data_IF_008480610604
#
_entry.id   IF_008480610604
#
_cell.length_a   1.000
_cell.length_b   1.000
_cell.length_c   1.000
_cell.angle_alpha   90.00
_cell.angle_beta   90.00
_cell.angle_gamma   90.00
#
_symmetry.space_group_name_H-M   'P 1'
#
loop_
_entity.id
_entity.type
_entity.pdbx_description
1 polymer ?
#
# COMPACT_ATOMS: atom_id res chain seq x y z
N UNK A 1 -26.00 -3.70 1.48
CA UNK A 1 -25.80 -3.60 2.83
C UNK A 1 -24.44 -3.80 2.79
N UNK A 2 -23.39 -3.19 3.00
CA UNK A 2 -22.01 -3.53 2.91
C UNK A 2 -21.50 -4.00 4.14
N UNK A 3 -21.22 -5.07 4.41
CA UNK A 3 -20.43 -6.06 5.21
C UNK A 3 -19.10 -5.11 5.18
N UNK A 4 -18.59 -5.01 6.34
CA UNK A 4 -17.46 -4.16 6.90
C UNK A 4 -15.78 -5.02 6.40
N UNK A 5 -15.72 -5.87 5.33
CA UNK A 5 -14.39 -6.25 5.11
C UNK A 5 -13.61 -5.22 5.23
N UNK A 6 -12.60 -6.12 5.90
CA UNK A 6 -10.97 -5.34 6.36
C UNK A 6 -10.37 -5.66 5.03
N UNK A 7 -9.51 -4.63 4.62
CA UNK A 7 -8.83 -4.37 3.28
C UNK A 7 -7.64 -5.10 3.54
N UNK A 8 -6.95 -5.09 4.20
CA UNK A 8 -5.57 -5.70 4.50
C UNK A 8 -5.53 -7.14 5.02
N UNK A 9 -4.87 -7.86 4.05
CA UNK A 9 -4.42 -9.24 4.52
C UNK A 9 -3.77 -9.20 6.24
N UNK A 10 -4.56 -10.17 7.21
CA UNK A 10 -4.25 -10.97 8.14
C UNK A 10 -4.91 -11.75 8.61
N UNK A 11 -4.74 -12.13 10.05
CA UNK A 11 -4.98 -13.74 10.32
C UNK A 11 -6.51 -13.83 10.45
N UNK A 12 -7.45 -12.79 10.08
CA UNK A 12 -8.73 -12.96 10.27
C UNK A 12 -8.78 -12.59 9.00
N UNK A 13 -8.26 -12.50 7.81
CA UNK A 13 -8.59 -11.98 6.36
C UNK A 13 -7.36 -12.11 5.30
N UNK A 14 -7.52 -13.95 5.34
CA UNK A 14 -6.41 -13.94 4.09
C UNK A 14 -6.19 -13.73 2.80
N UNK A 15 -7.80 -13.05 2.40
CA UNK A 15 -7.80 -13.05 1.23
C UNK A 15 -8.26 -11.54 0.72
N UNK A 16 -7.24 -10.93 1.86
CA UNK A 16 -6.91 -9.08 2.30
C UNK A 16 -6.02 -8.70 0.96
N UNK A 17 -5.73 -7.36 0.83
CA UNK A 17 -4.08 -7.21 0.12
C UNK A 17 -2.95 -7.28 0.49
N UNK A 18 -2.21 -7.53 0.64
CA UNK A 18 -1.01 -7.07 1.17
C UNK A 18 -0.75 -5.45 0.74
N UNK A 19 -0.18 -4.85 1.66
CA UNK A 19 -0.12 -3.41 1.99
C UNK A 19 0.82 -2.94 0.71
N UNK A 20 2.01 -3.31 0.18
CA UNK A 20 2.92 -2.84 -0.45
C UNK A 20 2.09 -3.30 -2.15
N UNK A 21 1.72 -4.32 -1.81
CA UNK A 21 0.92 -4.64 -2.96
C UNK A 21 0.41 -3.63 -3.65
N UNK A 22 -1.04 -3.33 -2.57
CA UNK A 22 -1.94 -2.19 -2.84
C UNK A 22 -1.81 -0.97 -2.68
N UNK A 23 -0.17 -0.92 -2.25
CA UNK A 23 0.29 0.85 -2.17
C UNK A 23 0.64 0.78 -3.62
N UNK A 24 1.57 0.19 -4.31
CA UNK A 24 1.89 -0.22 -5.64
C UNK A 24 0.67 0.17 -7.04
N UNK A 25 -0.46 -0.82 -6.17
CA UNK A 25 -1.18 -0.75 -7.12
C UNK A 25 -1.90 0.82 -7.40
N UNK A 26 -2.56 1.70 -5.78
CA UNK A 26 -3.13 2.93 -5.96
C UNK A 26 -2.07 3.88 -6.67
N UNK A 27 -0.35 3.92 -6.38
CA UNK A 27 0.15 4.83 -7.37
C UNK A 27 0.02 4.90 -8.23
N UNK A 28 -0.12 3.38 -9.43
CA UNK A 28 -0.25 3.55 -10.58
C UNK A 28 -1.41 4.15 -11.18
N UNK A 29 -3.02 3.69 -10.29
CA UNK A 29 -3.99 4.51 -10.44
C UNK A 29 -4.13 5.80 -10.22
N UNK A 30 -3.20 6.43 -9.46
CA UNK A 30 -3.02 8.09 -9.26
C UNK A 30 -2.68 8.83 -10.45
N UNK A 31 -1.05 7.90 -10.91
CA UNK A 31 -0.46 8.29 -12.07
C UNK A 31 -1.41 8.55 -13.38
N UNK A 32 -2.17 7.47 -13.25
CA UNK A 32 -3.14 7.70 -14.39
C UNK A 32 -3.78 8.35 -14.52
N UNK A 33 -4.26 9.15 -13.38
CA UNK A 33 -5.39 10.69 -13.00
C UNK A 33 -4.09 11.54 -13.33
N UNK A 34 -3.05 11.48 -13.15
CA UNK A 34 -2.22 12.81 -13.60
C UNK A 34 -2.14 12.62 -15.24
N UNK A 35 -2.23 11.74 -15.82
CA UNK A 35 -1.68 11.53 -17.53
C UNK A 35 -3.26 12.10 -18.36
N UNK A 36 -4.14 12.53 -17.20
CA UNK A 36 -5.69 12.33 -18.00
C UNK A 36 -5.91 14.55 -17.81
N UNK A 37 -4.47 15.30 -16.84
CA UNK A 37 -4.65 16.50 -16.81
C UNK A 37 -3.29 17.04 -17.34
N UNK A 38 -2.14 16.25 -17.24
CA UNK A 38 -0.98 16.79 -17.34
C UNK A 38 -1.25 18.03 -18.65
N UNK A 39 -1.40 17.71 -19.49
CA UNK A 39 -1.57 18.90 -20.64
C UNK A 39 -2.78 19.93 -20.51
N UNK A 40 -3.28 20.47 -19.44
CA UNK A 40 -3.59 21.12 -18.62
C UNK A 40 -3.01 22.73 -18.27
N UNK A 41 -2.83 23.48 -18.60
CA UNK A 41 -1.98 24.47 -18.03
C UNK A 41 -3.13 25.57 -17.31
N UNK A 42 -3.81 25.08 -16.69
CA UNK A 42 -4.70 25.93 -16.03
C UNK A 42 -3.91 25.79 -14.37
N UNK A 43 -4.60 26.96 -13.85
CA UNK A 43 -3.40 26.87 -12.65
C UNK A 43 -4.15 25.76 -11.43
N UNK A 44 -5.22 25.71 -11.65
CA UNK A 44 -6.13 24.41 -11.10
C UNK A 44 -5.61 22.56 -11.28
N UNK A 45 -5.61 22.59 -13.10
CA UNK A 45 -5.10 21.45 -13.29
C UNK A 45 -3.19 21.00 -12.80
N UNK A 46 -2.53 22.51 -12.97
CA UNK A 46 -0.90 22.10 -12.35
C UNK A 46 -0.90 21.68 -10.54
N UNK A 47 -1.92 22.08 -10.04
CA UNK A 47 -1.75 21.87 -8.60
C UNK A 47 -2.57 20.91 -8.33
N UNK A 48 -3.28 20.27 -9.17
CA UNK A 48 -3.97 18.82 -8.64
C UNK A 48 -2.90 17.86 -9.57
N UNK A 49 -2.06 17.89 -10.20
CA UNK A 49 -1.01 17.47 -10.61
C UNK A 49 0.10 17.21 -9.81
N UNK A 50 0.36 18.03 -8.82
CA UNK A 50 1.27 18.33 -7.85
C UNK A 50 1.00 17.76 -6.53
N UNK A 51 -0.23 17.57 -6.53
CA UNK A 51 -0.97 17.03 -5.34
C UNK A 51 -0.46 15.49 -5.63
N UNK A 52 -1.11 14.84 -6.27
CA UNK A 52 -1.22 13.83 -7.04
C UNK A 52 0.47 13.15 -7.70
N UNK A 53 1.51 13.88 -7.55
CA UNK A 53 2.86 13.34 -7.21
C UNK A 53 3.48 13.56 -5.96
N UNK A 54 3.24 14.03 -5.33
CA UNK A 54 3.08 14.41 -3.60
C UNK A 54 2.45 12.92 -3.09
N UNK A 55 1.92 12.65 -3.15
CA UNK A 55 0.75 11.40 -2.67
C UNK A 55 1.28 10.16 -3.15
N UNK A 56 2.16 10.30 -4.60
CA UNK A 56 2.52 8.93 -4.89
C UNK A 56 3.74 8.99 -4.13
N UNK A 57 4.99 9.94 -3.77
CA UNK A 57 5.57 9.91 -3.21
C UNK A 57 5.47 9.45 -1.81
N UNK A 58 4.78 9.46 -1.49
CA UNK A 58 4.49 9.27 0.16
C UNK A 58 3.70 8.12 0.43
N UNK A 59 2.98 7.70 -0.53
CA UNK A 59 3.14 6.04 -1.10
C UNK A 59 4.07 5.27 -1.17
N UNK A 60 5.19 5.29 -1.47
CA UNK A 60 6.32 4.58 -2.24
C UNK A 60 6.94 4.98 -0.90
N UNK A 61 7.30 5.85 0.08
CA UNK A 61 7.75 5.91 1.03
C UNK A 61 6.95 4.76 1.97
N UNK A 62 5.94 4.67 2.07
CA UNK A 62 5.32 3.88 3.32
C UNK A 62 5.51 2.37 2.62
N UNK A 63 5.25 1.84 1.13
CA UNK A 63 5.49 1.08 0.42
C UNK A 63 6.91 0.56 0.82
N UNK A 64 8.00 0.86 0.37
CA UNK A 64 9.71 1.07 1.15
C UNK A 64 9.75 0.40 2.37
N UNK A 65 9.25 1.27 3.11
CA UNK A 65 9.12 1.23 4.77
C UNK A 65 8.25 -0.53 5.03
N UNK A 66 7.23 -0.93 4.35
CA UNK A 66 6.68 -2.44 4.58
C UNK A 66 7.56 -3.43 4.13
N UNK A 67 8.02 -3.16 2.68
CA UNK A 67 9.20 -4.01 2.61
C UNK A 67 10.41 -3.94 2.99
N UNK A 68 11.06 -3.33 3.77
CA UNK A 68 11.98 -3.54 4.50
C UNK A 68 11.37 -3.92 5.91
N UNK A 69 10.01 -4.08 6.38
CA UNK A 69 9.56 -4.70 7.54
C UNK A 69 9.90 -5.85 6.91
N UNK A 70 9.43 -6.47 5.42
CA UNK A 70 9.31 -7.57 5.48
C UNK A 70 10.73 -8.46 5.40
N UNK A 71 11.73 -8.00 5.17
CA UNK A 71 13.02 -8.60 5.00
C UNK A 71 13.72 -8.24 6.63
N UNK A 72 12.97 -7.50 7.64
CA UNK A 72 13.50 -7.92 8.66
C UNK A 72 12.85 -9.20 9.28
N UNK A 73 11.33 -9.45 9.52
CA UNK A 73 10.65 -10.52 9.81
C UNK A 73 11.41 -11.73 8.87
N UNK A 74 11.42 -11.93 7.83
CA UNK A 74 12.06 -12.82 6.55
C UNK A 74 13.51 -13.30 7.26
N UNK A 75 14.39 -12.79 7.89
CA UNK A 75 15.44 -12.62 8.41
C UNK A 75 15.62 -13.77 9.92
N UNK A 76 14.20 -13.34 10.54
CA UNK A 76 14.17 -13.73 11.74
C UNK A 76 13.81 -15.23 11.72
N UNK A 77 12.83 -15.89 10.90
CA UNK A 77 12.33 -17.12 10.58
C UNK A 77 11.65 -16.99 9.43
N UNK A 78 11.35 -18.48 8.49
CA UNK A 78 10.35 -18.99 7.80
C UNK A 78 8.77 -18.47 7.67
N UNK A 79 8.53 -17.65 6.77
CA UNK A 79 6.75 -17.40 7.01
C UNK A 79 5.83 -18.44 6.67
N UNK A 80 5.52 -18.92 7.75
CA UNK A 80 4.37 -19.28 8.15
C UNK A 80 2.94 -19.44 7.38
N UNK A 81 2.80 -18.06 6.70
CA UNK A 81 1.55 -17.63 6.39
C UNK A 81 0.41 -17.34 6.96
N UNK A 82 -0.38 -16.79 6.80
CA UNK A 82 -1.78 -15.93 7.85
C UNK A 82 -1.99 -16.59 8.60
N UNK A 83 -2.02 -17.87 8.87
CA UNK A 83 -2.56 -19.21 10.22
C UNK A 83 -0.96 -19.25 10.88
N UNK A 84 -0.18 -18.85 10.69
CA UNK A 84 0.98 -19.23 11.24
C UNK A 84 1.31 -18.34 12.64
N UNK A 85 2.42 -18.97 13.18
CA UNK A 85 3.01 -18.68 14.35
C UNK A 85 3.57 -16.96 14.15
N UNK A 86 3.08 -15.81 14.43
CA UNK A 86 3.84 -14.56 14.45
C UNK A 86 4.95 -14.31 14.61
N UNK A 87 5.85 -13.94 13.93
CA UNK A 87 7.29 -13.69 13.92
C UNK A 87 7.60 -13.05 15.32
N UNK A 88 6.95 -11.35 15.42
CA UNK A 88 6.91 -10.57 16.46
C UNK A 88 5.34 -11.06 17.30
N UNK A 89 5.75 -10.33 18.67
CA UNK A 89 4.71 -10.64 19.04
C UNK A 89 3.88 -11.73 20.22
N UNK A 90 2.97 -11.37 20.72
CA UNK A 90 2.66 -12.43 21.47
C UNK A 90 1.16 -13.29 20.71
N UNK A 91 1.47 -14.32 20.76
CA UNK A 91 0.09 -15.58 20.07
C UNK A 91 -0.96 -14.89 21.00
N UNK A 92 -2.10 -14.52 20.24
CA UNK A 92 -3.83 -13.88 20.41
C UNK A 92 -4.24 -15.13 20.84
#
# INVERSE_FOLDING_TARGET
MSINKTVLMSSENHDGWKLEDLLAKVKQEVSEKINKIINDSSPQAQLVVRNNLAIIEHLGAAEALQRSSYIVLDAMRTNEGSAGTPRIGNKK
#
